data_IF_952850920940
#
_entry.id   IF_952850920940
#
_cell.length_a   1.000
_cell.length_b   1.000
_cell.length_c   1.000
_cell.angle_alpha   90.00
_cell.angle_beta   90.00
_cell.angle_gamma   90.00
#
_symmetry.space_group_name_H-M   'P 1'
#
loop_
_entity.id
_entity.type
_entity.pdbx_description
1 polymer ?
#
# COMPACT_ATOMS: atom_id res chain seq x y z
N UNK A 1 -90.98 40.40 -16.76
CA UNK A 1 -89.46 41.36 -17.80
C UNK A 1 -88.17 40.50 -16.81
N UNK A 2 -87.50 40.37 -17.89
CA UNK A 2 -86.51 39.32 -17.73
C UNK A 2 -85.74 39.63 -16.73
N UNK A 3 -85.23 38.47 -16.13
CA UNK A 3 -83.97 38.70 -15.05
C UNK A 3 -82.63 37.64 -15.50
N UNK A 4 -81.75 37.67 -15.33
CA UNK A 4 -80.55 37.04 -16.10
C UNK A 4 -79.64 35.81 -15.49
N UNK A 5 -79.45 34.86 -16.14
CA UNK A 5 -78.99 33.91 -15.50
C UNK A 5 -77.55 34.03 -14.76
N UNK A 6 -77.03 33.69 -13.73
CA UNK A 6 -75.92 33.27 -13.64
C UNK A 6 -75.20 31.96 -13.24
N UNK A 7 -74.64 31.75 -14.87
CA UNK A 7 -74.18 30.39 -14.37
C UNK A 7 -72.91 29.88 -14.00
N UNK A 8 -72.54 29.16 -12.80
CA UNK A 8 -71.13 29.09 -11.85
C UNK A 8 -70.58 27.82 -12.57
N UNK A 9 -69.56 28.47 -13.37
CA UNK A 9 -68.17 27.85 -14.26
C UNK A 9 -67.47 27.50 -13.10
N UNK A 10 -67.54 25.67 -13.26
CA UNK A 10 -67.07 24.83 -12.57
C UNK A 10 -65.46 24.78 -12.87
N UNK A 11 -64.62 25.82 -12.41
CA UNK A 11 -63.07 25.95 -12.16
C UNK A 11 -62.53 24.99 -12.82
N UNK A 12 -61.91 24.41 -13.67
CA UNK A 12 -60.63 23.37 -14.64
C UNK A 12 -59.67 23.11 -13.30
N UNK A 13 -59.51 21.63 -13.31
CA UNK A 13 -58.24 20.91 -12.56
C UNK A 13 -57.43 21.13 -13.44
N UNK A 14 -56.29 22.61 -12.60
CA UNK A 14 -55.11 22.60 -12.69
C UNK A 14 -54.31 22.06 -12.44
N UNK A 15 -53.52 20.96 -12.67
CA UNK A 15 -52.60 19.97 -11.90
C UNK A 15 -51.51 20.81 -11.51
N UNK A 16 -51.27 21.00 -10.75
CA UNK A 16 -50.09 22.19 -10.57
C UNK A 16 -48.90 21.14 -10.52
N UNK A 17 -48.53 22.12 -11.60
CA UNK A 17 -46.70 21.42 -11.93
C UNK A 17 -45.70 22.02 -11.10
N UNK A 18 -45.12 20.86 -10.76
CA UNK A 18 -44.21 21.03 -9.66
C UNK A 18 -42.71 21.97 -10.34
N UNK A 19 -42.56 22.95 -9.72
CA UNK A 19 -41.51 23.88 -10.95
C UNK A 19 -40.05 23.13 -11.56
N UNK A 20 -39.93 23.47 -12.46
CA UNK A 20 -39.14 22.95 -13.62
C UNK A 20 -37.68 23.52 -12.73
N UNK A 21 -37.12 23.04 -11.06
CA UNK A 21 -36.53 23.83 -11.01
C UNK A 21 -36.09 23.44 -9.63
N UNK A 22 -36.14 22.06 -9.43
CA UNK A 22 -35.88 21.36 -8.29
C UNK A 22 -34.46 21.11 -8.41
N UNK A 23 -33.31 21.50 -8.24
CA UNK A 23 -32.20 21.30 -8.87
C UNK A 23 -31.98 20.00 -7.68
N UNK A 24 -31.64 18.43 -8.65
CA UNK A 24 -31.23 17.36 -7.98
C UNK A 24 -29.42 17.58 -7.23
N UNK A 25 -29.93 18.02 -6.04
CA UNK A 25 -28.75 18.13 -5.50
C UNK A 25 -28.03 16.62 -4.97
N UNK A 26 -29.09 15.28 -4.83
CA UNK A 26 -28.48 14.17 -5.18
C UNK A 26 -28.03 13.39 -5.48
N UNK A 27 -27.72 13.70 -6.78
CA UNK A 27 -27.43 13.50 -8.19
C UNK A 27 -25.94 14.20 -8.04
N UNK A 28 -25.99 15.85 -8.13
CA UNK A 28 -24.68 16.69 -8.02
C UNK A 28 -23.95 15.85 -6.11
N UNK A 29 -24.40 15.41 -5.30
CA UNK A 29 -23.50 14.87 -4.55
C UNK A 29 -22.85 13.36 -4.45
N UNK A 30 -23.70 13.05 -5.31
CA UNK A 30 -23.33 11.18 -5.66
C UNK A 30 -22.35 11.41 -6.93
N UNK A 31 -22.34 12.58 -8.17
CA UNK A 31 -20.90 12.74 -8.57
C UNK A 31 -20.06 13.50 -8.11
N UNK A 32 -20.23 14.24 -6.93
CA UNK A 32 -19.38 14.28 -5.90
C UNK A 32 -18.16 13.36 -5.38
N UNK A 33 -18.99 12.71 -4.54
CA UNK A 33 -18.60 11.86 -3.28
C UNK A 33 -17.53 10.66 -4.36
N UNK A 34 -18.34 10.00 -5.81
CA UNK A 34 -17.32 9.62 -6.66
C UNK A 34 -16.25 10.47 -7.17
N UNK A 35 -16.69 11.44 -7.73
CA UNK A 35 -15.40 12.42 -8.26
C UNK A 35 -14.12 12.57 -7.72
N UNK A 36 -14.36 12.75 -5.69
CA UNK A 36 -13.49 13.20 -4.62
C UNK A 36 -12.39 12.20 -4.11
N UNK A 37 -13.49 11.22 -4.62
CA UNK A 37 -12.52 9.55 -4.40
C UNK A 37 -11.36 8.80 -5.52
N UNK A 38 -12.53 9.43 -6.71
CA UNK A 38 -11.15 9.86 -8.22
C UNK A 38 -10.10 10.42 -7.86
N UNK A 39 -10.18 11.62 -7.37
CA UNK A 39 -9.53 12.70 -7.11
C UNK A 39 -8.82 12.86 -6.10
N UNK A 40 -8.81 12.17 -5.28
CA UNK A 40 -8.53 11.74 -3.72
C UNK A 40 -7.88 10.50 -3.49
N UNK A 41 -8.18 9.59 -4.79
CA UNK A 41 -8.21 8.31 -4.54
C UNK A 41 -6.74 7.29 -4.39
N UNK A 42 -5.57 8.59 -4.51
CA UNK A 42 -3.94 7.74 -4.10
C UNK A 42 -3.56 7.96 -3.11
N UNK A 43 -4.05 8.03 -1.88
CA UNK A 43 -3.21 8.68 -0.40
C UNK A 43 -3.78 6.83 0.10
N UNK A 44 -4.44 6.21 0.45
CA UNK A 44 -5.23 5.22 1.07
C UNK A 44 -5.78 4.23 0.60
N UNK A 45 -5.93 2.97 0.33
CA UNK A 45 -6.32 1.72 -0.27
C UNK A 45 -6.90 1.69 0.75
N UNK A 46 -7.95 0.24 0.67
CA UNK A 46 -8.93 -0.32 1.57
C UNK A 46 -8.13 -1.65 2.52
N UNK A 47 -7.41 -1.74 2.18
CA UNK A 47 -6.12 -2.17 2.82
C UNK A 47 -5.24 -1.55 3.90
N UNK A 48 -5.43 0.12 3.67
CA UNK A 48 -4.52 0.32 4.76
C UNK A 48 -2.98 1.13 4.23
N UNK A 49 -3.09 0.45 2.16
CA UNK A 49 -2.03 0.99 2.28
C UNK A 49 -1.97 2.24 1.91
N UNK A 50 -1.02 3.01 2.00
CA UNK A 50 -0.81 4.73 1.96
C UNK A 50 0.15 4.59 -0.01
N UNK A 51 0.06 5.56 -0.20
CA UNK A 51 0.26 5.34 -1.76
C UNK A 51 0.57 4.86 -2.89
N UNK A 52 0.99 4.65 -3.85
CA UNK A 52 0.75 3.85 -5.39
C UNK A 52 1.50 2.65 -5.52
N UNK A 53 0.89 1.32 -6.02
CA UNK A 53 1.52 0.41 -6.55
C UNK A 53 1.96 -0.35 -5.25
N UNK A 54 1.27 -0.63 -3.64
CA UNK A 54 1.50 -1.30 -3.03
C UNK A 54 0.84 -2.77 -2.80
N UNK A 55 1.22 -3.66 -2.74
CA UNK A 55 0.21 -4.79 -2.19
C UNK A 55 0.43 -5.40 -1.31
N UNK A 56 -0.85 -5.95 -0.56
CA UNK A 56 -0.79 -6.64 0.83
C UNK A 56 -1.99 -5.60 1.70
N UNK A 57 -1.14 -5.20 2.84
CA UNK A 57 -1.90 -4.51 3.68
C UNK A 57 -0.79 -3.26 4.59
N UNK A 58 -1.48 -2.30 4.64
CA UNK A 58 -0.74 -1.00 5.69
C UNK A 58 0.86 -0.69 5.25
N UNK A 59 1.11 -1.05 4.08
CA UNK A 59 2.55 -0.25 3.61
C UNK A 59 2.12 1.24 3.40
N UNK A 60 3.78 1.95 3.09
CA UNK A 60 3.51 3.10 3.32
C UNK A 60 4.66 3.45 2.02
N UNK A 61 4.23 3.80 1.15
CA UNK A 61 4.97 4.65 -0.10
C UNK A 61 4.94 3.98 -1.54
N UNK A 62 5.70 3.02 -2.26
CA UNK A 62 5.69 2.60 -3.52
C UNK A 62 5.95 1.75 -3.81
N UNK A 63 5.02 0.64 -4.36
CA UNK A 63 5.81 -0.76 -4.63
C UNK A 63 6.10 -1.27 -3.44
N UNK A 64 5.93 -1.05 -2.24
CA UNK A 64 5.78 -2.45 -1.36
C UNK A 64 4.89 -3.93 -1.61
N UNK A 65 5.11 -5.14 -1.10
CA UNK A 65 4.74 -5.93 -1.42
C UNK A 65 4.64 -6.87 -0.19
N UNK A 66 3.70 -7.37 0.59
CA UNK A 66 3.44 -7.55 2.06
C UNK A 66 2.75 -6.69 2.44
N UNK A 67 3.05 -7.18 4.15
CA UNK A 67 2.81 -6.14 4.90
C UNK A 67 3.56 -4.84 6.02
N UNK A 68 2.90 -4.06 6.54
CA UNK A 68 3.95 -2.85 7.22
C UNK A 68 5.21 -2.29 6.75
N UNK A 69 5.55 -2.43 5.38
CA UNK A 69 6.65 -1.54 4.68
C UNK A 69 6.72 -0.53 4.68
N UNK A 70 7.13 0.49 5.00
CA UNK A 70 7.29 1.85 4.75
C UNK A 70 8.74 2.28 3.97
N UNK A 71 8.16 3.02 3.14
CA UNK A 71 9.44 3.43 1.34
C UNK A 71 9.09 2.68 0.19
N UNK A 72 10.10 2.84 -0.35
CA UNK A 72 9.77 1.59 -1.80
C UNK A 72 10.56 0.95 -2.23
N UNK A 73 9.65 -0.39 -3.07
CA UNK A 73 9.80 -1.66 -3.63
C UNK A 73 10.40 -2.52 -2.24
N UNK A 74 10.03 -2.48 -1.29
CA UNK A 74 9.93 -3.46 -0.30
C UNK A 74 9.23 -4.92 -0.33
N UNK A 75 9.59 -6.11 -0.33
CA UNK A 75 8.99 -7.79 -0.44
C UNK A 75 9.12 -7.83 0.90
N UNK A 76 8.33 -8.62 1.79
CA UNK A 76 7.81 -9.17 2.73
C UNK A 76 7.24 -8.06 4.13
N UNK A 77 7.87 -8.40 5.09
CA UNK A 77 6.79 -7.56 6.13
C UNK A 77 7.61 -6.51 7.22
N UNK A 78 7.05 -5.46 7.46
CA UNK A 78 7.16 -5.14 8.07
C UNK A 78 8.91 -4.17 7.97
N UNK A 79 9.25 -3.98 6.78
CA UNK A 79 10.86 -3.49 6.31
C UNK A 79 10.51 -1.93 5.72
N UNK A 80 11.56 -1.11 6.48
CA UNK A 80 11.49 0.44 5.91
C UNK A 80 12.66 1.05 5.76
N UNK A 81 12.32 1.65 4.48
CA UNK A 81 13.32 1.87 3.12
C UNK A 81 13.08 1.67 2.38
N UNK A 82 14.22 1.41 1.68
CA UNK A 82 14.44 0.92 -0.08
C UNK A 82 14.72 -0.33 -0.72
N UNK A 83 13.85 -1.30 -1.63
CA UNK A 83 14.38 -2.61 -1.78
C UNK A 83 14.51 -3.33 -0.89
N UNK A 84 14.46 -3.52 0.43
CA UNK A 84 14.47 -4.99 1.44
C UNK A 84 13.48 -6.19 1.11
N UNK A 85 14.34 -7.34 1.27
CA UNK A 85 13.20 -8.39 0.95
C UNK A 85 13.01 -8.86 2.79
N UNK A 86 12.66 -10.14 2.82
CA UNK A 86 12.29 -10.39 4.03
C UNK A 86 11.83 -9.79 5.13
N UNK A 87 11.87 -9.57 6.62
CA UNK A 87 10.95 -8.89 7.48
C UNK A 87 11.96 -8.46 8.59
N UNK A 88 11.46 -7.35 9.00
CA UNK A 88 11.77 -6.43 10.10
C UNK A 88 13.54 -5.89 9.63
N UNK A 89 13.52 -5.46 8.17
CA UNK A 89 14.76 -4.48 8.03
C UNK A 89 14.81 -2.89 8.08
N UNK A 90 15.83 -2.23 8.16
CA UNK A 90 15.72 -1.23 7.98
C UNK A 90 17.53 -0.51 7.26
N UNK A 91 16.95 0.11 6.43
CA UNK A 91 17.67 0.81 5.80
C UNK A 91 17.36 0.24 4.19
N UNK A 92 18.71 0.32 3.34
CA UNK A 92 18.30 -0.28 1.83
C UNK A 92 18.97 -1.93 1.03
N UNK A 93 18.50 -2.37 0.66
CA UNK A 93 19.17 -3.54 -0.05
C UNK A 93 19.23 -4.89 1.00
N UNK A 94 18.71 -4.72 1.99
CA UNK A 94 18.54 -5.61 3.27
C UNK A 94 17.95 -6.95 2.74
N UNK A 95 18.51 -7.93 2.89
CA UNK A 95 17.54 -9.01 2.51
C UNK A 95 17.43 -9.51 0.93
N UNK A 96 17.52 -8.59 0.03
CA UNK A 96 17.18 -8.93 -1.06
C UNK A 96 17.64 -10.27 -1.93
N UNK A 97 16.60 -10.69 -2.86
CA UNK A 97 17.22 -12.11 -3.69
C UNK A 97 17.43 -13.17 -3.02
N UNK A 98 17.13 -13.21 -1.37
CA UNK A 98 17.56 -14.08 -0.62
C UNK A 98 16.17 -15.28 -1.10
N UNK A 99 16.12 -16.60 -0.89
CA UNK A 99 15.45 -17.59 -1.28
C UNK A 99 14.97 -18.55 -0.43
N UNK A 100 15.84 -18.90 0.67
CA UNK A 100 15.06 -20.14 1.28
C UNK A 100 14.39 -19.18 2.83
N UNK A 101 14.09 -20.03 3.76
CA UNK A 101 13.52 -20.21 4.38
C UNK A 101 14.17 -18.56 5.92
N UNK A 102 13.63 -17.54 6.18
CA UNK A 102 14.20 -16.70 7.46
C UNK A 102 15.61 -16.81 7.12
N UNK A 103 15.89 -16.10 5.64
CA UNK A 103 17.35 -16.02 5.30
C UNK A 103 16.77 -13.73 5.00
N UNK A 104 18.03 -13.29 5.57
CA UNK A 104 18.16 -12.00 5.36
C UNK A 104 17.51 -11.07 5.93
N UNK A 105 17.17 -11.42 7.31
CA UNK A 105 15.95 -10.69 8.12
C UNK A 105 16.57 -9.66 9.34
N UNK A 106 15.72 -8.85 10.08
CA UNK A 106 16.40 -7.66 11.07
C UNK A 106 18.01 -7.09 10.91
N UNK A 107 18.17 -6.79 9.55
CA UNK A 107 19.30 -6.18 9.28
C UNK A 107 18.96 -4.48 9.47
N UNK A 108 20.40 -3.94 9.90
CA UNK A 108 20.20 -2.62 9.91
C UNK A 108 21.40 -1.97 9.14
N UNK A 109 21.02 -1.25 8.18
CA UNK A 109 21.85 -0.60 7.10
C UNK A 109 21.98 -1.08 5.46
N UNK A 110 22.51 -1.15 5.30
CA UNK A 110 22.77 -1.19 3.35
C UNK A 110 23.71 -2.57 3.40
N UNK A 111 22.67 -3.25 1.92
CA UNK A 111 23.59 -4.48 1.41
C UNK A 111 23.58 -5.44 2.57
N UNK A 112 22.39 -6.04 3.39
CA UNK A 112 22.85 -6.70 4.28
C UNK A 112 22.14 -8.04 4.27
N UNK A 113 22.85 -9.51 4.28
CA UNK A 113 21.62 -10.35 4.21
C UNK A 113 21.11 -10.67 2.53
N UNK A 114 21.55 -10.82 2.01
CA UNK A 114 20.98 -10.64 0.49
C UNK A 114 21.55 -11.78 -0.45
N UNK A 115 21.15 -11.99 -1.36
CA UNK A 115 21.31 -13.29 -2.08
C UNK A 115 21.61 -14.59 -1.66
N UNK A 116 21.11 -15.25 -0.13
CA UNK A 116 20.95 -16.04 0.32
C UNK A 116 20.00 -17.41 -0.24
N UNK A 117 21.07 -18.34 -0.26
CA UNK A 117 20.22 -19.80 -0.57
C UNK A 117 19.73 -20.37 0.69
N UNK A 118 19.32 -21.39 1.19
CA UNK A 118 19.29 -22.24 1.93
C UNK A 118 18.54 -21.68 3.41
N UNK A 119 19.02 -22.02 4.30
CA UNK A 119 17.57 -21.32 5.62
C UNK A 119 18.81 -20.63 6.82
N UNK A 120 17.99 -19.41 7.08
CA UNK A 120 18.64 -19.09 8.44
C UNK A 120 20.08 -18.37 8.26
N UNK A 121 20.13 -17.62 6.56
CA UNK A 121 21.29 -17.09 6.33
C UNK A 121 21.00 -15.49 6.36
N UNK A 122 22.01 -14.77 6.68
CA UNK A 122 22.29 -13.37 6.66
C UNK A 122 21.36 -12.58 7.76
N UNK A 123 21.04 -12.53 8.72
CA UNK A 123 20.22 -12.00 9.86
C UNK A 123 20.83 -11.36 10.73
N UNK A 124 20.11 -10.33 11.09
CA UNK A 124 20.97 -9.53 12.46
C UNK A 124 22.01 -8.80 12.40
N UNK A 125 22.49 -8.48 11.07
CA UNK A 125 23.55 -7.88 10.76
C UNK A 125 23.31 -6.40 10.53
N UNK A 126 24.21 -5.84 11.14
CA UNK A 126 24.39 -3.96 11.29
C UNK A 126 25.57 -3.52 10.70
N UNK A 127 25.52 -2.40 9.79
CA UNK A 127 26.53 -1.68 8.98
C UNK A 127 26.11 -1.89 7.48
N UNK A 128 27.15 -2.82 6.60
CA UNK A 128 26.76 -2.99 5.50
C UNK A 128 27.58 -4.16 4.55
N UNK A 129 26.96 -4.69 3.39
CA UNK A 129 27.76 -5.84 2.66
C UNK A 129 28.31 -6.54 3.93
N UNK A 130 27.18 -7.17 4.50
CA UNK A 130 27.42 -8.35 5.98
C UNK A 130 26.37 -9.51 5.02
N UNK A 131 26.76 -10.55 5.47
CA UNK A 131 26.05 -12.07 5.30
C UNK A 131 25.65 -11.88 4.20
N UNK A 132 26.34 -11.86 3.00
CA UNK A 132 25.72 -11.77 1.78
C UNK A 132 26.53 -13.10 1.06
N UNK A 133 25.29 -13.45 -0.15
CA UNK A 133 25.86 -15.03 -1.00
C UNK A 133 26.19 -15.88 -0.46
N UNK A 134 25.79 -16.61 0.95
CA UNK A 134 25.38 -17.46 1.81
C UNK A 134 24.64 -18.31 1.19
N UNK A 135 25.00 -20.12 1.22
CA UNK A 135 24.24 -20.88 1.09
C UNK A 135 24.25 -21.80 2.40
N UNK A 136 23.41 -23.06 2.18
CA UNK A 136 23.09 -24.23 3.29
C UNK A 136 22.58 -23.20 4.48
N UNK A 137 23.44 -23.58 5.84
CA UNK A 137 22.26 -22.92 7.01
C UNK A 137 23.21 -22.09 8.08
N UNK A 138 22.35 -20.87 8.68
CA UNK A 138 22.94 -20.48 9.79
C UNK A 138 24.42 -19.67 9.30
N UNK A 139 24.61 -19.14 8.35
CA UNK A 139 25.76 -18.11 7.66
C UNK A 139 25.24 -17.07 8.01
N UNK A 140 26.51 -15.98 8.16
CA UNK A 140 26.78 -14.46 7.76
C UNK A 140 25.49 -14.07 8.47
N UNK A 141 25.52 -14.01 9.93
CA UNK A 141 24.44 -13.69 10.94
C UNK A 141 25.18 -12.96 11.54
N UNK A 142 24.45 -12.01 12.77
CA UNK A 142 25.29 -11.34 13.94
C UNK A 142 26.19 -10.56 13.40
N UNK A 143 27.02 -9.86 12.16
CA UNK A 143 27.76 -9.21 12.10
C UNK A 143 27.66 -7.79 12.19
N UNK A 144 28.96 -6.95 12.55
CA UNK A 144 28.40 -5.14 12.84
C UNK A 144 29.89 -4.57 12.15
N UNK A 145 29.59 -4.02 10.92
CA UNK A 145 30.66 -3.02 10.46
C UNK A 145 30.51 -3.59 9.11
N UNK A 146 31.60 -4.11 8.51
CA UNK A 146 31.65 -4.06 6.71
C UNK A 146 31.87 -5.33 6.25
N UNK A 147 31.63 -5.50 5.57
CA UNK A 147 32.09 -7.16 4.55
C UNK A 147 32.30 -8.30 5.29
N UNK A 148 31.70 -8.57 6.25
CA UNK A 148 31.63 -9.77 7.29
C UNK A 148 30.37 -10.68 7.20
N UNK A 149 31.10 -12.27 6.92
CA UNK A 149 30.47 -13.26 7.05
C UNK A 149 30.03 -13.36 5.17
N UNK A 150 30.26 -13.32 4.20
CA UNK A 150 29.70 -13.14 3.45
C UNK A 150 30.63 -14.74 2.47
N UNK A 151 29.89 -15.41 1.63
CA UNK A 151 30.25 -16.47 0.29
C UNK A 151 30.75 -17.45 1.26
N UNK A 152 29.45 -18.22 2.05
CA UNK A 152 29.40 -19.32 3.06
C UNK A 152 28.75 -20.31 3.04
N UNK A 153 29.24 -21.60 2.84
CA UNK A 153 28.38 -22.71 2.62
C UNK A 153 27.59 -23.13 1.25
N UNK A 154 27.93 -22.06 0.28
CA UNK A 154 27.57 -22.57 -1.35
C UNK A 154 28.71 -23.98 -1.47
N UNK A 155 28.05 -24.69 -2.64
CA UNK A 155 29.00 -25.80 -3.16
C UNK A 155 30.13 -24.89 -3.75
#
# INVERSE_FOLDING_TARGET
MKTILIATALLSGMALAAPAGAADWGRTRATIESRTQARVGTVVDKNGNVGAGNTGRNNVGFNNSGNGNVGSGNSGNKNVGNKNGGQNNVGSVNGYGSTGRNNGNQNIGNHNGSFNSGDNNGNKNIGSWNGNYNGGSRNGNRNIGSGNGNFNGNP
#
